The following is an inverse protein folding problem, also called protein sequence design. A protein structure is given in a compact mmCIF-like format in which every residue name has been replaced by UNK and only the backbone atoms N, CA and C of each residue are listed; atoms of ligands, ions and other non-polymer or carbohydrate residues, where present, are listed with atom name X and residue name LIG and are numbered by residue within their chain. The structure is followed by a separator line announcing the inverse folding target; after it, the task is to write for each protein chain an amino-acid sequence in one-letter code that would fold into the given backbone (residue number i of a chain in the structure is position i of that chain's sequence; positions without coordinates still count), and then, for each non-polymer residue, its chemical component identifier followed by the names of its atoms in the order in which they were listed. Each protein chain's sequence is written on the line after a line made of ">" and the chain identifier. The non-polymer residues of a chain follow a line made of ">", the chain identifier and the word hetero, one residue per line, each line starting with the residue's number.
data_IF_805339869488
#
_entry.id   IF_805339869488
#
_cell.length_a   1.000
_cell.length_b   1.000
_cell.length_c   1.000
_cell.angle_alpha   90.00
_cell.angle_beta   90.00
_cell.angle_gamma   90.00
#
_symmetry.space_group_name_H-M   'P 1'
#
loop_
_entity.id
_entity.type
_entity.pdbx_description
1 polymer ?
#
# COMPACT_ATOMS: atom_id res chain seq x y z
N UNK A 1 -21.32 7.62 26.44
CA UNK A 1 -21.73 8.00 25.24
C UNK A 1 -22.74 6.82 24.39
N UNK A 2 -23.11 6.43 23.99
CA UNK A 2 -24.08 5.88 22.27
C UNK A 2 -23.55 6.27 21.49
N UNK A 3 -22.90 4.99 20.50
CA UNK A 3 -22.53 4.76 19.17
C UNK A 3 -23.51 5.76 18.38
N UNK A 4 -24.76 6.20 18.58
CA UNK A 4 -25.76 6.22 17.66
C UNK A 4 -26.18 8.02 18.19
N UNK A 5 -25.33 8.07 19.40
CA UNK A 5 -25.18 9.75 19.67
C UNK A 5 -23.74 10.30 19.37
N UNK A 6 -22.95 10.19 19.15
CA UNK A 6 -21.53 10.35 18.48
C UNK A 6 -21.90 10.25 16.63
N UNK A 7 -22.76 9.19 15.79
CA UNK A 7 -23.40 9.53 15.03
C UNK A 7 -24.28 10.85 14.43
N UNK A 8 -24.97 11.00 15.71
CA UNK A 8 -25.58 11.96 15.35
C UNK A 8 -24.81 13.72 15.41
N UNK A 9 -24.18 13.41 16.24
CA UNK A 9 -23.14 14.69 16.31
C UNK A 9 -22.54 15.19 14.70
N UNK A 10 -22.27 14.06 14.64
CA UNK A 10 -20.86 14.21 13.61
C UNK A 10 -21.80 14.06 12.02
N UNK A 11 -23.63 14.22 12.46
CA UNK A 11 -24.21 14.56 11.48
C UNK A 11 -24.83 16.13 11.38
N UNK A 12 -23.85 16.41 12.29
CA UNK A 12 -24.60 18.03 12.47
C UNK A 12 -25.86 18.07 13.21
N UNK A 13 -26.44 17.36 13.57
CA UNK A 13 -27.89 16.84 13.92
C UNK A 13 -27.55 17.44 15.78
N UNK A 14 -27.01 18.28 16.06
CA UNK A 14 -27.71 19.19 17.76
C UNK A 14 -26.18 18.42 18.81
N UNK A 15 -25.68 18.91 18.95
CA UNK A 15 -24.70 19.02 20.26
C UNK A 15 -25.34 20.24 21.79
N UNK A 16 -25.97 19.52 22.17
CA UNK A 16 -26.60 21.09 23.38
C UNK A 16 -25.28 21.55 23.81
N UNK A 17 -25.38 22.69 24.32
CA UNK A 17 -24.01 23.19 24.84
C UNK A 17 -23.78 23.16 26.27
N UNK A 18 -25.05 22.05 27.22
CA UNK A 18 -24.47 21.78 27.79
C UNK A 18 -23.55 20.39 28.05
N UNK A 19 -23.01 19.70 26.68
CA UNK A 19 -22.85 18.90 26.45
C UNK A 19 -20.95 19.00 25.64
N UNK A 20 -20.75 20.16 25.77
CA UNK A 20 -19.08 20.80 25.26
C UNK A 20 -18.27 20.39 26.09
N UNK A 21 -18.61 20.89 27.23
CA UNK A 21 -17.16 20.18 28.51
C UNK A 21 -16.67 18.20 28.21
N UNK A 22 -17.94 17.68 28.07
CA UNK A 22 -17.47 16.09 27.83
C UNK A 22 -16.77 15.82 26.77
N UNK A 23 -16.95 16.56 25.33
CA UNK A 23 -16.39 16.34 23.88
C UNK A 23 -15.24 17.02 24.17
N UNK A 24 -14.81 18.12 25.24
CA UNK A 24 -13.85 19.02 25.53
C UNK A 24 -12.80 17.90 26.26
N UNK A 25 -13.34 17.43 27.14
CA UNK A 25 -12.20 16.00 28.08
C UNK A 25 -11.99 14.77 26.89
N UNK A 26 -13.13 14.57 25.97
CA UNK A 26 -12.59 13.29 25.44
C UNK A 26 -12.02 13.58 24.44
N UNK A 27 -11.89 15.31 23.82
CA UNK A 27 -10.61 14.94 22.66
C UNK A 27 -9.69 16.03 23.38
N UNK A 28 -9.38 16.31 24.13
CA UNK A 28 -8.14 17.06 25.16
C UNK A 28 -8.06 18.30 24.52
N UNK A 29 -9.42 18.93 24.25
CA UNK A 29 -9.32 20.68 23.71
C UNK A 29 -9.75 21.36 24.82
N UNK A 30 -9.70 22.54 25.17
CA UNK A 30 -10.38 23.13 25.53
C UNK A 30 -11.41 23.43 25.19
N UNK A 31 -12.72 23.49 25.81
CA UNK A 31 -14.34 24.10 25.65
C UNK A 31 -14.48 25.10 25.50
N UNK A 32 -13.47 26.12 25.23
CA UNK A 32 -13.50 27.28 24.28
C UNK A 32 -13.09 26.85 23.02
N UNK A 33 -12.32 26.71 22.71
CA UNK A 33 -11.91 25.84 21.47
C UNK A 33 -12.85 25.58 20.65
N UNK A 34 -14.14 24.43 20.85
CA UNK A 34 -15.51 23.55 20.75
C UNK A 34 -16.50 24.87 20.49
N UNK A 35 -16.13 26.24 21.72
CA UNK A 35 -17.23 27.02 21.34
C UNK A 35 -17.04 28.02 19.95
N UNK A 36 -15.76 28.53 19.77
CA UNK A 36 -15.43 28.91 18.91
C UNK A 36 -15.34 28.52 17.27
N UNK A 37 -15.42 27.36 17.30
CA UNK A 37 -15.67 26.33 16.28
C UNK A 37 -17.49 26.05 15.76
N UNK A 38 -17.54 26.47 17.31
CA UNK A 38 -19.42 26.32 16.75
C UNK A 38 -20.05 27.41 16.13
N UNK A 39 -19.22 28.97 17.26
CA UNK A 39 -19.83 30.12 16.70
C UNK A 39 -19.56 30.58 15.33
N UNK A 40 -18.53 29.83 14.81
CA UNK A 40 -18.15 29.85 13.38
C UNK A 40 -18.86 29.47 12.38
N UNK A 41 -19.27 27.63 12.90
CA UNK A 41 -20.32 27.32 11.73
C UNK A 41 -21.71 27.77 11.91
N UNK A 42 -21.90 28.36 13.08
CA UNK A 42 -23.30 29.30 12.99
C UNK A 42 -23.35 30.64 12.32
N UNK A 43 -22.01 31.30 12.11
CA UNK A 43 -22.38 32.81 11.40
C UNK A 43 -22.00 32.44 9.89
N UNK A 44 -22.29 31.22 9.83
CA UNK A 44 -21.45 31.12 8.50
C UNK A 44 -22.64 30.33 7.28
N UNK A 45 -23.78 30.28 7.88
CA UNK A 45 -25.15 29.48 7.61
C UNK A 45 -25.62 30.72 6.34
N UNK A 46 -24.98 30.19 5.62
CA UNK A 46 -25.58 30.87 4.07
C UNK A 46 -27.21 30.70 3.53
N UNK A 47 -27.71 32.00 3.38
CA UNK A 47 -29.00 32.43 2.94
C UNK A 47 -29.23 31.32 1.75
N UNK A 48 -30.25 30.41 1.88
CA UNK A 48 -30.57 29.63 0.10
C UNK A 48 -31.24 30.73 -0.97
N UNK A 49 -29.77 31.42 -1.81
CA UNK A 49 -29.86 31.64 -2.81
C UNK A 49 -29.17 31.13 -3.98
N UNK A 50 -30.05 30.40 -5.08
CA UNK A 50 -29.79 29.95 -6.13
C UNK A 50 -29.04 30.60 -6.67
N UNK A 51 -27.98 30.99 -7.00
CA UNK A 51 -26.87 32.02 -8.04
C UNK A 51 -26.45 30.98 -8.71
N UNK A 52 -25.58 31.35 -9.70
CA UNK A 52 -25.31 30.59 -10.51
C UNK A 52 -23.47 30.96 -10.62
N UNK A 53 -22.70 29.95 -10.52
CA UNK A 53 -21.40 29.71 -9.96
C UNK A 53 -20.33 30.95 -10.99
N UNK A 54 -20.39 29.94 -12.37
CA UNK A 54 -19.84 31.06 -13.30
C UNK A 54 -20.36 32.36 -13.43
N UNK A 55 -21.56 32.92 -12.77
CA UNK A 55 -21.91 34.52 -12.95
C UNK A 55 -20.86 35.32 -11.64
N UNK A 56 -21.45 34.16 -11.02
CA UNK A 56 -20.49 34.88 -9.22
C UNK A 56 -19.46 34.67 -9.05
N UNK A 57 -18.20 34.16 -9.76
CA UNK A 57 -17.21 33.72 -10.06
C UNK A 57 -16.74 34.74 -11.17
N UNK A 58 -17.37 35.34 -11.83
CA UNK A 58 -17.03 36.30 -12.93
C UNK A 58 -17.06 37.59 -12.31
N UNK A 59 -18.29 37.87 -11.00
CA UNK A 59 -18.48 39.70 -10.44
C UNK A 59 -17.35 39.37 -9.54
N UNK A 60 -16.80 37.97 -9.05
CA UNK A 60 -15.86 38.37 -7.94
C UNK A 60 -14.49 38.55 -8.53
N UNK A 61 -14.04 38.23 -9.55
CA UNK A 61 -12.96 38.36 -10.51
C UNK A 61 -12.73 39.78 -11.01
N UNK A 62 -13.89 40.18 -11.36
CA UNK A 62 -14.24 41.91 -11.49
C UNK A 62 -14.20 42.92 -10.31
N UNK A 63 -14.70 42.31 -9.44
CA UNK A 63 -14.63 43.12 -8.52
C UNK A 63 -13.24 43.33 -7.66
N UNK A 64 -12.35 42.41 -7.88
CA UNK A 64 -10.68 42.47 -7.33
C UNK A 64 -10.03 42.94 -7.99
N UNK A 65 -9.84 43.03 -9.36
CA UNK A 65 -9.53 43.21 -10.72
C UNK A 65 -8.77 42.43 -11.20
N UNK A 66 -8.81 41.01 -11.25
CA UNK A 66 -8.22 39.86 -10.90
C UNK A 66 -8.55 39.06 -12.54
N UNK A 67 -7.53 39.06 -13.10
CA UNK A 67 -7.95 37.96 -14.73
C UNK A 67 -8.10 36.80 -14.15
N UNK A 68 -8.78 35.70 -15.15
CA UNK A 68 -8.92 34.58 -14.88
C UNK A 68 -7.38 33.49 -15.19
N UNK A 69 -6.76 34.70 -16.23
CA UNK A 69 -5.12 34.11 -16.09
C UNK A 69 -4.27 34.21 -15.03
N UNK A 70 -4.54 35.66 -13.86
CA UNK A 70 -3.88 35.92 -12.91
C UNK A 70 -4.62 34.96 -11.35
N UNK A 71 -5.77 34.87 -11.71
CA UNK A 71 -6.31 33.92 -10.71
C UNK A 71 -6.06 32.10 -10.61
N UNK A 72 -5.79 32.04 -12.29
CA UNK A 72 -5.34 30.27 -12.66
C UNK A 72 -3.78 30.35 -11.86
N UNK A 73 -3.17 31.38 -12.09
CA UNK A 73 -1.41 31.48 -11.56
C UNK A 73 -1.39 31.30 -10.19
N UNK A 74 -2.14 31.88 -9.59
CA UNK A 74 -2.18 32.19 -8.27
C UNK A 74 -2.86 30.77 -7.62
N UNK A 75 -3.96 30.23 -7.61
CA UNK A 75 -4.16 29.00 -7.26
C UNK A 75 -3.63 27.89 -7.94
N UNK A 76 -2.27 27.65 -8.30
CA UNK A 76 -1.80 26.40 -9.18
C UNK A 76 -2.90 26.12 -10.35
N UNK A 77 -3.94 26.18 -10.96
CA UNK A 77 -4.63 25.90 -12.25
C UNK A 77 -4.51 26.44 -13.89
N UNK A 78 -4.48 25.72 -14.63
CA UNK A 78 -3.95 26.01 -15.62
C UNK A 78 -5.57 27.05 -16.27
N UNK A 79 -4.88 27.98 -17.52
CA UNK A 79 -5.80 29.18 -17.52
C UNK A 79 -6.77 28.49 -17.88
N UNK A 80 -7.12 27.09 -18.97
CA UNK A 80 -8.14 26.80 -19.60
C UNK A 80 -9.09 26.12 -18.70
N UNK A 81 -8.43 25.58 -17.21
CA UNK A 81 -9.49 25.08 -16.50
C UNK A 81 -10.46 26.14 -16.29
N UNK A 82 -9.62 27.56 -15.35
CA UNK A 82 -10.85 28.52 -15.32
C UNK A 82 -11.71 29.09 -16.49
N UNK A 83 -10.98 29.43 -17.23
CA UNK A 83 -12.20 29.39 -18.33
C UNK A 83 -12.94 28.59 -19.07
N UNK A 84 -12.91 27.12 -18.42
CA UNK A 84 -14.28 26.12 -18.71
C UNK A 84 -15.10 26.42 -17.67
N UNK A 85 -14.35 26.69 -16.43
CA UNK A 85 -15.59 27.51 -15.24
C UNK A 85 -16.21 28.23 -15.45
N UNK A 86 -15.62 29.76 -15.92
CA UNK A 86 -16.39 30.43 -16.45
C UNK A 86 -17.52 31.02 -17.47
N UNK A 87 -17.05 29.70 -18.40
CA UNK A 87 -17.91 28.77 -19.35
C UNK A 87 -19.35 28.07 -19.18
N UNK A 88 -19.50 27.91 -17.87
CA UNK A 88 -19.87 26.61 -17.16
C UNK A 88 -20.08 25.00 -17.58
N UNK A 89 -18.88 25.04 -18.45
CA UNK A 89 -18.67 24.14 -19.22
C UNK A 89 -18.18 23.08 -18.17
N UNK A 90 -17.62 23.54 -16.87
CA UNK A 90 -17.06 22.43 -15.91
C UNK A 90 -17.31 22.70 -14.97
N UNK A 91 -18.29 22.45 -14.07
CA UNK A 91 -18.39 22.05 -12.43
C UNK A 91 -17.17 22.19 -11.80
N UNK A 92 -17.08 23.13 -10.81
CA UNK A 92 -16.07 23.40 -10.15
C UNK A 92 -16.01 22.68 -8.82
N UNK A 93 -15.13 22.26 -8.39
CA UNK A 93 -15.12 20.93 -6.90
C UNK A 93 -15.42 22.33 -5.42
N UNK A 94 -15.64 21.71 -4.40
CA UNK A 94 -15.87 22.74 -3.26
C UNK A 94 -14.34 23.24 -2.93
N UNK A 95 -13.49 22.64 -3.25
CA UNK A 95 -11.95 22.95 -2.52
C UNK A 95 -11.48 23.87 -3.60
N UNK A 96 -11.56 23.84 -4.95
CA UNK A 96 -11.64 25.18 -5.74
C UNK A 96 -12.18 26.20 -5.79
N UNK A 97 -13.59 26.00 -4.78
CA UNK A 97 -14.36 27.10 -4.80
C UNK A 97 -13.74 27.78 -3.63
N UNK A 98 -13.47 27.12 -2.59
CA UNK A 98 -12.91 27.67 -1.19
C UNK A 98 -11.67 28.23 -1.62
N UNK A 99 -10.67 28.12 -2.54
CA UNK A 99 -9.39 28.68 -2.84
C UNK A 99 -9.81 29.82 -3.20
N UNK A 100 -10.95 30.06 -4.13
CA UNK A 100 -11.39 31.04 -4.81
C UNK A 100 -12.05 32.08 -3.71
N UNK A 101 -12.63 32.00 -3.29
CA UNK A 101 -13.33 32.40 -1.82
C UNK A 101 -12.07 33.51 -1.14
N UNK A 102 -11.02 32.45 -1.28
CA UNK A 102 -9.83 32.84 0.23
C UNK A 102 -9.14 33.89 -1.11
N UNK A 103 -8.97 33.99 -2.34
CA UNK A 103 -8.52 34.53 -3.42
C UNK A 103 -8.95 36.19 -3.55
N UNK A 104 -10.50 35.91 -3.69
CA UNK A 104 -11.44 36.92 -3.96
C UNK A 104 -11.91 37.67 -2.92
N UNK A 105 -11.44 37.29 -1.59
CA UNK A 105 -12.16 37.30 -0.27
C UNK A 105 -13.95 37.65 -0.37
N UNK A 106 -14.73 36.23 -0.97
CA UNK A 106 -15.91 36.66 -1.10
C UNK A 106 -16.20 35.94 0.00
N UNK A 107 -15.77 35.21 1.14
CA UNK A 107 -15.92 34.48 2.30
C UNK A 107 -17.38 33.79 2.26
N UNK A 108 -17.05 32.95 1.05
CA UNK A 108 -17.29 31.22 1.21
C UNK A 108 -18.71 31.72 0.69
N UNK A 109 -18.85 32.30 -0.50
CA UNK A 109 -20.49 32.11 -1.47
C UNK A 109 -20.01 31.86 -2.45
N UNK A 110 -18.92 31.36 -3.30
CA UNK A 110 -18.54 30.97 -4.41
C UNK A 110 -18.47 28.82 -3.53
N UNK A 111 -18.22 28.81 -2.31
CA UNK A 111 -18.21 27.41 -2.41
C UNK A 111 -19.67 27.28 -1.77
N UNK A 112 -20.38 28.10 -1.25
CA UNK A 112 -21.90 27.24 -0.88
C UNK A 112 -22.98 27.67 -2.37
N UNK A 113 -22.15 27.66 -3.41
CA UNK A 113 -22.84 27.49 -4.99
C UNK A 113 -21.95 25.83 -5.47
N UNK A 114 -21.06 25.38 -4.57
CA UNK A 114 -21.37 23.98 -4.94
C UNK A 114 -22.12 22.95 -3.82
N UNK A 115 -22.55 21.87 -4.77
CA UNK A 115 -23.52 20.98 -4.09
C UNK A 115 -22.89 20.00 -2.76
N UNK A 116 -22.84 20.19 -1.62
CA UNK A 116 -22.30 19.40 -0.75
C UNK A 116 -23.03 18.12 -1.33
N UNK A 117 -22.00 17.49 -2.09
CA UNK A 117 -22.00 15.78 -2.11
C UNK A 117 -20.52 15.25 -2.43
N UNK A 118 -19.82 15.08 -1.94
CA UNK A 118 -18.90 14.56 -2.35
C UNK A 118 -18.95 12.96 -0.71
N UNK A 119 -18.63 12.23 -1.10
CA UNK A 119 -17.89 10.74 -0.03
C UNK A 119 -16.67 11.48 0.01
N UNK A 120 -16.09 11.79 0.98
CA UNK A 120 -14.37 12.04 0.94
C UNK A 120 -13.50 10.59 0.73
N UNK A 121 -12.88 10.40 -0.31
CA UNK A 121 -11.69 9.79 0.13
C UNK A 121 -11.31 9.98 0.72
N UNK A 122 -10.32 8.78 1.64
CA UNK A 122 -9.43 9.24 2.65
C UNK A 122 -8.35 9.47 1.70
N UNK A 123 -7.86 10.98 2.18
CA UNK A 123 -6.72 10.96 1.42
C UNK A 123 -5.95 10.67 2.46
N UNK A 124 -4.40 9.89 1.89
CA UNK A 124 -3.81 8.85 3.09
C UNK A 124 -2.80 10.03 3.97
N UNK A 125 -3.13 9.45 5.41
CA UNK A 125 -2.33 9.79 6.09
C UNK A 125 -1.21 9.98 6.54
N UNK A 126 -1.01 9.58 5.25
CA UNK A 126 1.00 9.06 4.89
C UNK A 126 1.43 10.16 4.35
N UNK A 127 1.94 11.58 4.81
CA UNK A 127 2.34 12.40 4.24
C UNK A 127 3.82 11.65 3.01
N UNK A 128 3.36 11.06 2.36
CA UNK A 128 4.32 10.83 0.95
C UNK A 128 4.88 11.68 0.43
N UNK A 129 6.30 12.18 0.68
CA UNK A 129 6.89 13.49 -0.32
C UNK A 129 6.66 12.62 -1.44
N UNK A 130 6.18 14.01 -2.44
CA UNK A 130 6.05 13.77 -3.92
C UNK A 130 4.80 13.31 -4.61
N UNK A 131 4.37 12.73 -3.61
CA UNK A 131 2.18 12.84 -4.02
C UNK A 131 1.53 13.33 -3.74
N UNK A 132 1.49 14.46 -3.02
CA UNK A 132 1.16 15.12 -2.98
C UNK A 132 0.00 16.03 -4.35
N UNK A 133 -0.76 15.58 -4.48
CA UNK A 133 -1.82 16.10 -5.58
C UNK A 133 -1.89 17.68 -5.46
N UNK A 134 -1.39 18.26 -7.02
CA UNK A 134 -1.59 19.15 -6.98
C UNK A 134 -3.00 19.82 -7.46
N UNK A 135 -3.19 20.70 -7.25
CA UNK A 135 -4.89 21.05 -6.87
C UNK A 135 -5.53 20.45 -7.92
N UNK A 136 -5.52 20.88 -9.19
CA UNK A 136 -6.07 20.32 -10.27
C UNK A 136 -6.09 18.74 -10.61
N UNK A 137 -5.39 17.90 -9.96
CA UNK A 137 -5.04 16.89 -9.55
C UNK A 137 -6.15 16.33 -8.54
N UNK A 138 -5.99 17.10 -7.56
CA UNK A 138 -7.23 17.05 -6.11
C UNK A 138 -8.59 17.05 -6.26
N UNK A 139 -8.49 18.27 -7.51
CA UNK A 139 -9.76 18.61 -7.76
C UNK A 139 -10.56 17.37 -8.99
N UNK A 140 -10.02 16.74 -9.94
CA UNK A 140 -10.17 15.71 -10.69
C UNK A 140 -10.56 14.31 -9.89
N UNK A 141 -9.60 13.84 -8.89
CA UNK A 141 -9.79 13.42 -7.70
C UNK A 141 -11.60 13.28 -6.84
N UNK A 142 -11.61 14.23 -6.31
CA UNK A 142 -12.97 14.89 -5.84
C UNK A 142 -14.12 14.87 -6.64
N UNK A 143 -13.81 15.29 -7.47
CA UNK A 143 -15.09 15.09 -8.93
C UNK A 143 -15.39 13.88 -9.26
N UNK A 144 -14.52 12.59 -9.78
CA UNK A 144 -14.33 11.67 -9.80
C UNK A 144 -15.03 10.35 -8.46
N UNK A 145 -14.61 11.20 -7.35
CA UNK A 145 -15.41 10.49 -6.57
C UNK A 145 -17.00 10.97 -6.00
N UNK A 146 -17.45 12.12 -6.78
CA UNK A 146 -18.72 12.94 -6.29
C UNK A 146 -19.50 11.83 -7.73
N UNK A 147 -18.76 11.79 -8.64
CA UNK A 147 -19.06 10.70 -10.14
C UNK A 147 -18.44 9.86 -10.25
N UNK A 148 -18.08 9.07 -10.39
CA UNK A 148 -17.28 7.68 -10.82
C UNK A 148 -17.03 7.90 -12.20
N UNK A 149 -18.15 8.25 -13.02
CA UNK A 149 -18.46 8.93 -14.61
C UNK A 149 -16.76 9.02 -15.19
N UNK A 150 -16.91 10.25 -14.55
CA UNK A 150 -15.82 11.58 -14.23
C UNK A 150 -14.50 11.08 -14.32
N UNK A 151 -13.70 9.68 -13.55
CA UNK A 151 -13.02 9.17 -13.61
C UNK A 151 -11.95 9.39 -14.69
N UNK A 152 -10.52 9.93 -14.86
CA UNK A 152 -9.91 9.72 -16.26
C UNK A 152 -8.74 9.12 -15.93
N UNK A 153 -8.04 8.94 -17.00
CA UNK A 153 -6.62 8.33 -16.92
C UNK A 153 -5.69 8.99 -15.98
N UNK A 154 -5.66 10.22 -15.59
CA UNK A 154 -4.44 11.15 -14.83
C UNK A 154 -4.90 10.29 -13.52
N UNK A 155 -6.18 10.50 -13.09
CA UNK A 155 -6.65 9.95 -11.53
C UNK A 155 -6.24 8.38 -11.34
N UNK A 156 -6.73 7.60 -12.06
CA UNK A 156 -6.17 6.91 -12.34
C UNK A 156 -4.42 6.63 -12.02
N UNK A 157 -3.34 7.51 -13.06
CA UNK A 157 -1.68 6.57 -12.33
C UNK A 157 -1.84 8.06 -10.94
N UNK A 158 -2.33 8.59 -10.67
CA UNK A 158 -2.25 8.87 -9.57
C UNK A 158 -2.17 8.14 -8.42
N UNK A 159 -3.89 7.30 -8.51
CA UNK A 159 -3.89 5.85 -7.74
C UNK A 159 -3.16 4.96 -7.88
N UNK A 160 -2.35 4.47 -9.13
CA UNK A 160 -1.36 3.65 -9.47
C UNK A 160 0.08 4.17 -8.61
N UNK A 161 0.79 5.11 -8.80
CA UNK A 161 1.55 6.38 -8.23
C UNK A 161 1.33 5.62 -6.61
N UNK A 162 0.00 6.23 -6.02
CA UNK A 162 0.15 6.00 -4.66
C UNK A 162 0.31 4.60 -3.84
N UNK A 163 0.04 3.82 -5.03
CA UNK A 163 0.11 2.27 -4.79
C UNK A 163 1.54 1.79 -4.49
N UNK A 164 2.20 2.05 -5.41
CA UNK A 164 3.70 1.97 -5.81
C UNK A 164 4.55 2.62 -4.64
N UNK A 165 3.94 3.93 -3.79
CA UNK A 165 4.58 4.30 -2.79
C UNK A 165 3.90 3.33 -1.57
N UNK A 166 3.39 3.17 -1.36
CA UNK A 166 2.95 2.34 -0.62
C UNK A 166 3.72 1.17 -0.20
N UNK A 167 4.22 0.56 -1.43
CA UNK A 167 4.73 -0.62 -0.98
C UNK A 167 6.21 -0.28 -0.96
N UNK A 168 6.97 0.66 -1.17
CA UNK A 168 8.22 0.99 -0.54
C UNK A 168 7.99 1.55 0.74
N UNK A 169 6.97 2.41 1.10
CA UNK A 169 6.95 2.53 2.86
C UNK A 169 7.02 1.23 3.50
N UNK A 170 6.12 0.41 3.13
CA UNK A 170 5.73 -0.92 3.41
C UNK A 170 7.02 -2.08 3.99
N UNK A 171 8.50 -1.55 3.00
CA UNK A 171 10.10 -1.88 3.08
C UNK A 171 10.34 -1.40 4.25
N UNK A 172 10.03 -0.06 4.58
CA UNK A 172 10.81 0.55 5.88
C UNK A 172 9.99 0.62 7.08
N UNK A 173 8.94 0.73 7.00
CA UNK A 173 8.00 0.70 8.31
C UNK A 173 7.20 -0.72 8.82
N UNK A 174 7.06 -1.94 7.92
CA UNK A 174 6.09 -2.97 8.05
C UNK A 174 5.01 -2.88 7.52
N UNK A 175 4.51 -4.13 7.48
CA UNK A 175 2.59 -3.78 6.72
C UNK A 175 2.08 -3.52 7.85
N UNK A 176 1.95 -3.26 9.42
CA UNK A 176 0.71 -2.98 10.38
C UNK A 176 -0.03 -1.40 9.87
N UNK A 177 1.48 -0.43 9.92
CA UNK A 177 1.11 0.53 9.61
C UNK A 177 0.12 1.16 8.08
N UNK A 178 0.54 0.36 7.70
CA UNK A 178 0.43 0.70 5.90
C UNK A 178 -1.12 -0.59 5.82
N UNK A 179 -1.54 -1.12 6.55
CA UNK A 179 -2.74 -1.99 5.74
C UNK A 179 -4.31 -1.58 5.97
N UNK A 180 -4.08 -0.92 6.35
CA UNK A 180 -5.39 0.34 6.89
C UNK A 180 -5.86 1.44 5.73
N UNK A 181 -4.85 1.90 5.49
CA UNK A 181 -4.56 3.07 4.42
C UNK A 181 -4.99 2.43 3.11
N UNK A 182 -3.95 1.13 2.92
CA UNK A 182 -4.36 0.61 1.09
C UNK A 182 -5.44 0.02 1.00
N UNK A 183 -6.46 -0.73 2.55
CA UNK A 183 -7.42 -1.10 2.15
C UNK A 183 -8.07 0.31 2.07
N UNK A 184 -8.50 1.34 2.73
CA UNK A 184 -9.28 2.33 2.28
C UNK A 184 -9.30 2.75 0.76
N UNK A 185 -8.03 2.95 0.30
CA UNK A 185 -7.73 3.56 -0.91
C UNK A 185 -8.61 2.05 -1.91
N UNK A 186 -8.29 0.97 -1.43
CA UNK A 186 -8.86 -0.11 -2.48
C UNK A 186 -10.71 0.05 -2.51
N UNK A 187 -11.17 -0.12 -1.14
CA UNK A 187 -12.22 0.54 -1.15
C UNK A 187 -13.00 1.75 -1.40
N UNK A 188 -11.99 2.79 -1.96
CA UNK A 188 -12.41 4.04 -2.94
C UNK A 188 -12.37 3.79 -4.48
N UNK A 189 -10.91 2.55 -4.81
CA UNK A 189 -11.19 1.96 -6.11
C UNK A 189 -12.41 1.28 -6.34
N UNK A 190 -12.61 0.47 -5.56
CA UNK A 190 -14.07 -0.08 -5.76
C UNK A 190 -15.41 0.52 -6.16
N UNK A 191 -15.49 1.66 -5.71
CA UNK A 191 -16.38 2.86 -5.32
C UNK A 191 -16.31 3.13 -6.69
N UNK A 192 -15.30 3.72 -7.14
CA UNK A 192 -14.91 3.87 -8.85
C UNK A 192 -15.66 2.71 -10.12
N UNK A 193 -15.10 1.95 -9.84
CA UNK A 193 -15.29 0.72 -10.72
C UNK A 193 -16.82 0.46 -10.59
N UNK A 194 -17.66 0.77 -9.66
CA UNK A 194 -19.08 0.35 -9.88
C UNK A 194 -19.78 1.04 -11.08
N UNK A 195 -19.37 2.40 -11.02
CA UNK A 195 -20.11 3.80 -12.32
C UNK A 195 -19.49 4.25 -13.47
N UNK A 196 -17.97 3.42 -13.63
CA UNK A 196 -17.07 4.23 -14.31
C UNK A 196 -17.60 3.80 -15.44
N UNK A 197 -17.09 4.78 -16.69
CA UNK A 197 -17.35 4.39 -17.95
C UNK A 197 -16.14 3.27 -18.73
N UNK A 198 -16.94 2.31 -19.24
CA UNK A 198 -16.37 1.08 -19.91
C UNK A 198 -14.89 1.44 -20.69
N UNK A 199 -14.75 2.74 -20.86
CA UNK A 199 -13.15 2.96 -21.71
C UNK A 199 -12.31 2.52 -20.27
N UNK A 200 -12.40 3.00 -19.16
CA UNK A 200 -11.79 3.46 -17.82
C UNK A 200 -11.85 2.00 -17.12
N UNK A 201 -13.48 1.40 -17.12
CA UNK A 201 -13.40 0.46 -16.00
C UNK A 201 -12.68 -1.30 -16.10
N UNK A 202 -12.13 -1.37 -17.33
CA UNK A 202 -11.09 -2.50 -17.14
C UNK A 202 -9.57 -1.97 -16.25
N UNK A 203 -8.94 -0.93 -16.52
CA UNK A 203 -8.20 -0.51 -15.90
C UNK A 203 -8.09 -0.01 -14.43
N UNK A 204 -9.26 0.14 -13.74
CA UNK A 204 -9.81 0.13 -12.47
C UNK A 204 -10.12 -1.04 -11.77
N UNK A 205 -10.40 -2.15 -12.65
CA UNK A 205 -10.51 -3.64 -12.21
C UNK A 205 -9.11 -4.01 -11.99
N UNK A 206 -8.24 -3.87 -12.88
CA UNK A 206 -6.95 -3.93 -12.88
C UNK A 206 -6.26 -3.59 -11.45
N UNK A 207 -6.40 -2.42 -11.71
CA UNK A 207 -6.17 -1.49 -10.07
C UNK A 207 -6.22 -2.15 -9.05
N UNK A 208 -7.52 -2.44 -8.88
CA UNK A 208 -8.70 -3.17 -7.44
C UNK A 208 -7.34 -4.65 -7.55
N UNK A 209 -7.00 -5.29 -8.34
CA UNK A 209 -6.37 -6.19 -8.61
C UNK A 209 -5.00 -6.49 -7.90
N UNK A 210 -4.26 -5.36 -8.25
CA UNK A 210 -3.49 -4.96 -7.27
C UNK A 210 -3.41 -4.48 -6.31
N UNK A 211 -4.12 -3.54 -5.91
CA UNK A 211 -4.34 -3.24 -4.17
C UNK A 211 -5.11 -4.63 -3.64
N UNK A 212 -5.69 -5.37 -3.90
CA UNK A 212 -5.90 -6.48 -3.57
C UNK A 212 -5.04 -7.29 -3.17
N UNK A 213 -4.05 -7.93 -4.05
CA UNK A 213 -2.60 -8.62 -4.12
C UNK A 213 -2.19 -8.22 -2.56
N UNK A 214 -1.60 -6.78 -2.71
CA UNK A 214 -0.93 -6.26 -1.83
C UNK A 214 -1.37 -5.81 -0.60
N UNK A 215 -2.70 -5.80 -0.64
CA UNK A 215 -3.73 -5.71 0.75
C UNK A 215 -3.43 -7.33 1.41
N UNK A 216 -3.89 -8.17 0.48
CA UNK A 216 -2.83 -9.96 0.69
C UNK A 216 -1.75 -10.22 1.42
N UNK A 217 -1.14 -9.12 0.43
CA UNK A 217 0.52 -9.21 1.68
C UNK A 217 0.36 -9.18 2.39
N UNK A 218 -0.32 -7.67 3.16
CA UNK A 218 -0.02 -7.22 4.24
C UNK A 218 -0.37 -7.80 5.58
N UNK A 219 -2.09 -8.28 4.73
CA UNK A 219 -2.44 -10.37 5.70
C UNK A 219 -1.57 -10.60 6.35
N UNK A 220 -1.01 -11.52 5.32
CA UNK A 220 -0.27 -12.48 4.83
C UNK A 220 1.19 -12.06 5.84
N UNK A 221 1.91 -10.57 5.58
CA UNK A 221 2.94 -10.43 6.80
C UNK A 221 2.68 -10.20 7.96
N UNK A 222 1.44 -9.52 8.37
CA UNK A 222 0.87 -9.76 9.55
C UNK A 222 0.59 -11.14 10.42
N UNK A 223 0.68 -12.06 9.74
CA UNK A 223 0.15 -13.58 9.88
C UNK A 223 -1.28 -13.39 10.24
N UNK A 224 -1.82 -12.38 9.31
CA UNK A 224 -3.08 -13.38 9.32
C UNK A 224 -3.56 -14.13 8.11
N UNK A 225 -2.94 -15.04 6.99
CA UNK A 225 -2.90 -16.06 6.51
C UNK A 225 -4.25 -16.40 5.72
N UNK A 226 -5.11 -16.64 6.58
CA UNK A 226 -6.47 -16.64 6.29
C UNK A 226 -7.01 -15.64 4.92
N UNK A 227 -6.86 -14.14 5.92
CA UNK A 227 -7.49 -12.97 5.50
C UNK A 227 -6.77 -12.80 4.07
N UNK A 228 -5.28 -13.56 3.78
CA UNK A 228 -4.42 -13.07 2.78
C UNK A 228 -4.98 -14.36 1.54
N UNK A 229 -4.82 -15.60 2.02
CA UNK A 229 -5.85 -16.26 0.79
C UNK A 229 -7.20 -15.84 0.19
N UNK A 230 -8.07 -14.94 0.98
CA UNK A 230 -9.51 -14.38 0.39
C UNK A 230 -9.04 -13.20 -0.32
N UNK A 231 -8.01 -12.48 0.07
CA UNK A 231 -7.80 -11.46 -0.58
C UNK A 231 -6.90 -11.54 -1.87
N UNK A 232 -6.10 -12.63 -1.77
CA UNK A 232 -5.69 -13.73 -3.28
C UNK A 232 -6.36 -13.57 -4.13
N UNK A 233 -7.82 -14.65 -3.50
CA UNK A 233 -8.43 -15.03 -4.31
C UNK A 233 -9.69 -14.03 -4.76
N UNK A 234 -9.86 -13.14 -4.36
CA UNK A 234 -10.35 -11.82 -4.74
C UNK A 234 -9.69 -11.04 -6.06
N UNK A 235 -8.41 -10.62 -5.76
CA UNK A 235 -7.12 -10.20 -6.11
C UNK A 235 -7.51 -11.09 -7.80
N UNK A 236 -6.95 -12.36 -8.00
CA UNK A 236 -7.37 -12.91 -8.64
C UNK A 236 -8.42 -13.12 -9.58
N UNK A 237 -9.40 -12.99 -8.88
CA UNK A 237 -10.86 -13.22 -9.86
C UNK A 237 -10.75 -11.78 -10.60
N UNK A 238 -10.36 -10.35 -10.55
CA UNK A 238 -10.64 -9.05 -10.67
C UNK A 238 -9.35 -9.08 -11.68
N UNK A 239 -8.21 -9.61 -11.48
CA UNK A 239 -7.04 -9.77 -12.78
C UNK A 239 -7.76 -10.38 -13.95
N UNK A 240 -8.44 -11.92 -13.63
CA UNK A 240 -9.19 -12.44 -14.69
C UNK A 240 -9.98 -11.72 -15.73
N UNK A 241 -10.94 -10.80 -14.79
CA UNK A 241 -11.94 -9.84 -15.19
C UNK A 241 -11.31 -8.72 -15.91
N UNK A 242 -9.83 -7.99 -15.65
CA UNK A 242 -9.67 -7.07 -16.51
C UNK A 242 -8.57 -7.65 -17.81
N UNK A 243 -8.41 -8.81 -17.71
CA UNK A 243 -7.46 -9.40 -18.72
C UNK A 243 -6.21 -9.23 -18.30
N UNK A 244 -5.46 -9.43 -17.27
CA UNK A 244 -4.44 -9.18 -16.67
C UNK A 244 -3.75 -10.24 -16.08
N UNK A 245 -3.13 -11.28 -17.16
CA UNK A 245 -2.34 -12.50 -16.59
C UNK A 245 -0.87 -12.49 -15.65
N UNK A 246 -0.65 -11.36 -15.90
CA UNK A 246 0.45 -11.09 -14.81
C UNK A 246 0.32 -11.15 -13.47
N UNK A 247 -0.85 -10.38 -13.11
CA UNK A 247 -1.15 -9.77 -11.96
C UNK A 247 -1.75 -11.62 -11.38
N UNK A 248 -3.03 -11.81 -12.48
CA UNK A 248 -3.39 -13.22 -12.10
C UNK A 248 -2.42 -14.83 -11.71
N UNK A 249 -1.08 -14.89 -12.45
CA UNK A 249 -0.26 -15.47 -11.80
C UNK A 249 0.49 -15.27 -10.88
N UNK A 250 0.74 -14.02 -11.05
CA UNK A 250 1.43 -13.43 -9.66
C UNK A 250 0.50 -13.67 -7.91
N UNK A 251 -0.97 -13.61 -8.14
CA UNK A 251 -1.22 -14.24 -7.33
C UNK A 251 -1.68 -15.43 -6.84
N UNK A 252 -1.04 -16.63 -7.98
CA UNK A 252 -0.94 -17.99 -7.70
C UNK A 252 0.68 -18.16 -6.83
N UNK A 253 1.18 -17.15 -7.56
CA UNK A 253 2.74 -17.27 -6.86
C UNK A 253 2.74 -17.18 -5.45
N UNK A 254 1.90 -16.29 -5.28
CA UNK A 254 2.03 -15.58 -3.92
C UNK A 254 1.37 -16.54 -2.76
N UNK A 255 0.15 -17.52 -3.40
CA UNK A 255 -0.43 -18.38 -2.55
C UNK A 255 0.59 -19.63 -2.65
N UNK A 256 1.33 -19.76 -3.27
CA UNK A 256 2.55 -20.30 -3.17
C UNK A 256 3.42 -20.44 -2.19
N UNK A 257 3.78 -18.80 -1.80
CA UNK A 257 4.28 -18.31 -0.79
C UNK A 257 3.97 -18.71 0.37
N UNK A 258 2.53 -18.61 0.67
CA UNK A 258 1.73 -19.42 1.90
C UNK A 258 1.89 -20.69 2.03
N UNK A 259 1.80 -21.53 0.91
CA UNK A 259 1.94 -22.78 1.10
C UNK A 259 3.29 -23.56 1.83
N UNK A 260 4.28 -22.86 1.32
CA UNK A 260 5.90 -22.92 1.54
C UNK A 260 5.79 -22.33 2.97
N UNK A 261 5.12 -21.52 3.47
CA UNK A 261 5.86 -20.90 4.52
C UNK A 261 4.70 -22.00 5.57
N UNK A 262 3.88 -22.48 5.27
CA UNK A 262 3.04 -23.60 6.10
C UNK A 262 4.01 -25.13 6.00
N UNK A 263 5.56 -25.27 5.51
CA UNK A 263 5.43 -26.33 5.37
C UNK A 263 5.06 -27.44 4.04
N UNK A 264 4.22 -26.72 2.87
CA UNK A 264 3.09 -27.64 2.31
C UNK A 264 4.26 -27.89 0.87
N UNK A 265 5.03 -28.09 0.60
CA UNK A 265 6.01 -28.55 -0.43
C UNK A 265 5.01 -28.69 -1.62
N UNK A 266 4.17 -29.61 -1.69
CA UNK A 266 3.82 -30.37 -2.41
C UNK A 266 2.36 -29.26 -3.34
N UNK A 267 1.93 -28.48 -2.41
CA UNK A 267 0.70 -27.33 -2.78
C UNK A 267 1.67 -26.63 -3.06
N UNK A 268 3.01 -25.99 -2.77
CA UNK A 268 3.72 -25.14 -3.56
C UNK A 268 4.28 -25.42 -4.93
N UNK A 269 4.48 -26.51 -5.01
CA UNK A 269 4.52 -26.83 -6.88
C UNK A 269 3.27 -26.78 -7.01
N UNK A 270 2.53 -27.13 -6.57
CA UNK A 270 1.52 -27.60 -7.94
C UNK A 270 0.91 -25.68 -8.05
N UNK A 271 0.73 -24.78 -7.10
CA UNK A 271 0.51 -23.11 -6.98
C UNK A 271 1.48 -22.39 -8.02
N UNK A 272 2.87 -23.16 -7.95
CA UNK A 272 3.97 -22.36 -8.64
C UNK A 272 3.87 -22.65 -10.25
N UNK A 273 3.16 -24.28 -10.34
CA UNK A 273 3.03 -24.69 -12.26
C UNK A 273 2.40 -23.83 -12.56
N UNK A 274 0.39 -23.94 -11.38
CA UNK A 274 -0.56 -23.39 -12.12
C UNK A 274 -0.18 -21.97 -12.45
N UNK A 275 0.36 -20.74 -12.23
CA UNK A 275 0.86 -19.79 -12.06
C UNK A 275 1.35 -19.59 -13.88
N UNK A 276 2.07 -20.79 -14.25
CA UNK A 276 2.89 -20.96 -15.36
C UNK A 276 1.49 -21.30 -16.86
N UNK A 277 0.49 -21.66 -16.25
CA UNK A 277 -0.66 -22.17 -17.35
C UNK A 277 -1.14 -20.89 -17.83
N UNK A 278 -0.78 -19.76 -17.71
CA UNK A 278 -1.07 -18.50 -18.80
C UNK A 278 -0.20 -18.82 -20.17
N UNK A 279 1.19 -18.97 -19.63
CA UNK A 279 1.56 -19.56 -20.76
C UNK A 279 2.52 -18.16 -21.23
N UNK A 280 2.44 -17.66 -22.80
CA UNK A 280 3.60 -16.69 -23.59
C UNK A 280 2.62 -15.60 -23.09
N UNK A 281 1.57 -15.08 -22.21
CA UNK A 281 0.63 -14.00 -21.66
C UNK A 281 1.14 -13.37 -20.76
N UNK A 282 2.42 -14.09 -20.20
CA UNK A 282 2.68 -13.91 -18.40
C UNK A 282 4.12 -13.26 -18.47
N UNK A 283 4.73 -11.85 -18.58
CA UNK A 283 5.81 -11.30 -18.46
C UNK A 283 6.72 -12.27 -18.25
N UNK A 284 8.38 -12.16 -18.45
CA UNK A 284 9.38 -13.52 -18.19
C UNK A 284 9.27 -13.47 -16.73
N UNK A 285 9.41 -12.11 -16.60
CA UNK A 285 9.77 -12.16 -14.58
C UNK A 285 8.75 -12.71 -13.75
N UNK A 286 7.17 -12.60 -13.80
CA UNK A 286 6.47 -12.79 -13.02
C UNK A 286 6.61 -14.73 -13.51
N UNK A 287 6.60 -15.49 -14.76
CA UNK A 287 7.10 -16.71 -14.77
C UNK A 287 8.29 -17.00 -14.16
N UNK A 288 9.49 -16.23 -13.84
CA UNK A 288 10.50 -16.26 -13.05
C UNK A 288 9.91 -16.38 -11.75
N UNK A 289 9.09 -15.59 -10.99
CA UNK A 289 8.70 -15.98 -10.15
C UNK A 289 7.95 -16.57 -9.60
N UNK A 290 7.22 -17.57 -10.63
CA UNK A 290 6.36 -18.87 -10.13
C UNK A 290 7.26 -19.70 -10.75
N UNK A 291 8.62 -19.86 -11.29
CA UNK A 291 9.74 -21.03 -11.31
C UNK A 291 10.12 -21.46 -9.75
N UNK A 292 10.67 -19.65 -9.18
CA UNK A 292 11.18 -19.93 -8.19
C UNK A 292 10.51 -20.35 -6.77
N UNK A 293 8.54 -19.78 -6.99
CA UNK A 293 7.93 -20.80 -5.87
C UNK A 293 7.87 -22.38 -5.79
N UNK A 294 7.90 -22.50 -7.12
CA UNK A 294 8.57 -24.18 -7.58
C UNK A 294 9.61 -24.89 -7.08
N UNK A 295 10.56 -23.96 -7.56
CA UNK A 295 11.54 -24.29 -6.49
C UNK A 295 11.64 -24.45 -5.05
N UNK A 296 11.16 -23.54 -4.17
CA UNK A 296 10.98 -23.14 -2.73
C UNK A 296 9.85 -24.85 -2.46
N UNK A 297 9.40 -24.85 -3.57
CA UNK A 297 8.06 -26.28 -2.94
C UNK A 297 9.26 -27.50 -3.21
N UNK A 298 10.20 -27.92 -4.25
CA UNK A 298 10.56 -28.95 -4.49
C UNK A 298 12.05 -29.07 -3.69
N UNK A 299 12.66 -28.08 -3.13
CA UNK A 299 13.27 -27.94 -1.86
C UNK A 299 12.85 -28.36 -0.49
N UNK A 300 11.61 -27.78 0.01
CA UNK A 300 11.00 -28.94 0.85
C UNK A 300 10.74 -30.00 0.62
N UNK A 301 10.61 -30.72 -0.47
CA UNK A 301 10.48 -32.27 -0.95
C UNK A 301 11.42 -33.10 -0.78
N UNK A 302 12.94 -32.15 -0.14
CA UNK A 302 13.84 -32.71 -0.79
C UNK A 302 14.92 -32.73 -1.94
N UNK A 303 13.73 -32.42 -3.03
CA UNK A 303 14.57 -33.13 -4.50
C UNK A 303 15.03 -31.63 -4.58
N UNK A 304 16.80 -31.56 -4.71
CA UNK A 304 17.41 -30.96 -4.79
C UNK A 304 17.81 -30.26 -6.30
N UNK A 305 17.84 -31.55 -7.23
CA UNK A 305 18.18 -31.46 -8.12
C UNK A 305 16.77 -30.57 -9.13
N UNK A 306 15.84 -30.62 -8.63
CA UNK A 306 14.63 -29.98 -9.44
C UNK A 306 14.43 -28.52 -9.02
N UNK A 307 14.83 -28.91 -7.97
CA UNK A 307 15.03 -27.24 -6.89
C UNK A 307 15.90 -26.31 -7.65
N UNK A 308 17.12 -26.68 -7.73
CA UNK A 308 17.83 -26.20 -8.83
C UNK A 308 17.71 -25.67 -10.15
N UNK A 309 17.57 -26.38 -10.93
CA UNK A 309 16.71 -26.29 -12.61
C UNK A 309 15.59 -25.30 -11.81
N UNK A 310 14.74 -25.69 -10.99
CA UNK A 310 13.47 -24.49 -11.59
C UNK A 310 14.21 -22.81 -10.99
N UNK A 311 14.96 -22.75 -9.85
CA UNK A 311 15.88 -22.04 -9.64
C UNK A 311 16.81 -21.23 -11.08
N UNK A 312 17.36 -22.05 -11.74
CA UNK A 312 17.94 -21.71 -12.68
C UNK A 312 17.12 -20.88 -13.89
N UNK A 313 16.36 -21.98 -14.01
CA UNK A 313 15.11 -21.32 -15.12
C UNK A 313 14.23 -19.51 -14.51
N UNK A 314 14.15 -19.78 -13.43
CA UNK A 314 13.98 -18.65 -12.74
C UNK A 314 14.73 -17.35 -13.24
N UNK A 315 15.59 -17.66 -12.51
CA UNK A 315 16.95 -16.88 -13.05
C UNK A 315 17.27 -16.56 -14.92
N UNK A 316 17.10 -17.21 -15.15
CA UNK A 316 17.57 -17.08 -16.68
C UNK A 316 16.31 -16.48 -17.21
N UNK A 317 15.06 -16.57 -17.06
CA UNK A 317 13.89 -15.52 -17.04
C UNK A 317 14.33 -14.10 -16.67
N UNK A 318 14.22 -13.63 -15.48
CA UNK A 318 14.39 -12.57 -14.67
C UNK A 318 15.43 -11.59 -15.64
N UNK A 319 16.80 -12.23 -16.41
CA UNK A 319 17.80 -11.79 -17.36
C UNK A 319 17.28 -11.51 -18.73
N UNK A 320 15.79 -11.81 -18.71
CA UNK A 320 15.40 -11.95 -20.18
C UNK A 320 13.98 -10.72 -20.02
N UNK A 321 14.25 -10.36 -19.01
CA UNK A 321 12.88 -9.42 -18.85
C UNK A 321 13.05 -8.24 -18.95
N UNK A 322 12.90 -7.84 -19.88
CA UNK A 322 13.21 -6.17 -20.68
C UNK A 322 12.82 -4.89 -19.50
N UNK A 323 11.55 -5.40 -18.97
CA UNK A 323 10.65 -4.82 -18.02
C UNK A 323 9.78 -5.47 -17.25
N UNK A 324 10.02 -5.02 -16.16
CA UNK A 324 9.26 -5.85 -14.83
C UNK A 324 8.44 -5.28 -14.78
N UNK A 325 6.91 -5.47 -14.37
CA UNK A 325 5.67 -5.00 -13.33
C UNK A 325 6.26 -4.29 -12.26
N UNK A 326 5.32 -3.23 -12.37
CA UNK A 326 5.67 -2.48 -10.91
C UNK A 326 5.90 -2.94 -9.66
N UNK A 327 4.62 -4.10 -9.28
CA UNK A 327 4.77 -4.98 -8.39
C UNK A 327 6.22 -5.59 -7.96
N UNK A 328 7.02 -6.06 -9.24
CA UNK A 328 8.42 -6.78 -8.94
C UNK A 328 9.37 -5.81 -8.82
N UNK A 329 9.36 -4.62 -8.04
CA UNK A 329 10.17 -3.38 -8.34
C UNK A 329 11.80 -4.09 -7.21
N UNK A 330 11.47 -5.20 -6.64
CA UNK A 330 12.46 -5.50 -5.91
C UNK A 330 13.36 -6.72 -6.55
N UNK A 331 12.57 -7.45 -7.37
CA UNK A 331 13.03 -8.35 -8.13
C UNK A 331 14.23 -8.37 -9.15
N UNK A 332 15.30 -8.47 -8.25
CA UNK A 332 17.03 -8.36 -8.63
C UNK A 332 18.07 -9.38 -8.57
N UNK A 333 19.25 -9.13 -9.07
CA UNK A 333 19.86 -10.62 -8.83
C UNK A 333 20.85 -10.49 -7.26
N UNK A 334 20.23 -9.33 -6.60
CA UNK A 334 20.72 -9.50 -5.01
C UNK A 334 20.01 -10.10 -4.59
N UNK A 335 18.41 -9.58 -4.66
CA UNK A 335 17.05 -10.86 -3.72
C UNK A 335 16.76 -11.94 -4.50
N UNK A 336 17.74 -12.39 -5.87
CA UNK A 336 17.92 -13.83 -6.40
C UNK A 336 18.57 -14.70 -5.77
N UNK A 337 20.02 -13.96 -5.22
CA UNK A 337 20.85 -14.50 -4.68
C UNK A 337 20.63 -14.95 -3.24
N UNK A 338 19.27 -13.84 -2.13
CA UNK A 338 18.85 -14.48 -1.13
C UNK A 338 17.93 -15.61 -1.29
N UNK A 339 16.99 -15.51 -2.50
CA UNK A 339 16.49 -16.97 -2.61
C UNK A 339 16.93 -18.25 -2.57
N UNK A 340 18.19 -18.60 -3.51
CA UNK A 340 19.38 -19.04 -3.58
C UNK A 340 19.86 -19.56 -2.32
N UNK A 341 20.15 -18.73 -1.32
CA UNK A 341 20.43 -18.88 0.21
C UNK A 341 19.53 -19.88 0.51
N UNK A 342 17.98 -19.55 0.56
CA UNK A 342 17.23 -19.68 1.77
C UNK A 342 16.98 -21.37 0.93
N UNK A 343 16.80 -21.46 -0.28
CA UNK A 343 16.96 -22.98 -1.00
C UNK A 343 17.63 -24.33 -0.35
N UNK A 344 18.62 -23.60 -0.68
CA UNK A 344 20.09 -24.28 0.10
C UNK A 344 20.23 -24.39 1.65
N UNK A 345 19.25 -23.40 2.31
CA UNK A 345 18.85 -23.88 3.25
C UNK A 345 18.17 -24.77 3.53
N UNK A 346 16.49 -24.95 2.73
CA UNK A 346 15.67 -25.62 3.31
C UNK A 346 16.25 -27.47 2.71
N UNK A 347 17.17 -27.09 1.67
CA UNK A 347 17.98 -28.49 1.37
C UNK A 347 18.92 -28.93 1.91
N UNK A 348 18.86 -28.52 3.60
CA UNK A 348 20.29 -28.78 4.40
C UNK A 348 21.69 -28.10 4.39
N UNK A 349 22.19 -27.21 3.24
CA UNK A 349 23.73 -27.10 2.83
C UNK A 349 23.71 -25.96 3.34
N UNK A 350 23.78 -25.83 4.70
CA UNK A 350 23.94 -24.70 5.77
C UNK A 350 25.08 -23.67 5.09
N UNK A 351 26.13 -24.21 5.00
CA UNK A 351 27.48 -23.61 4.49
C UNK A 351 26.87 -22.36 3.18
N UNK A 352 26.61 -23.43 2.32
CA UNK A 352 26.02 -22.75 0.97
C UNK A 352 25.38 -21.58 0.99
N UNK A 353 24.44 -21.61 1.98
CA UNK A 353 23.03 -20.95 2.81
C UNK A 353 23.80 -19.47 3.28
N UNK A 354 24.95 -19.95 4.15
CA UNK A 354 25.96 -18.65 4.52
C UNK A 354 26.45 -17.85 3.61
N UNK A 355 27.13 -18.54 2.86
CA UNK A 355 28.10 -17.88 1.60
C UNK A 355 27.11 -16.80 0.90
N UNK A 356 25.40 -17.24 0.13
CA UNK A 356 24.76 -16.73 -0.35
C UNK A 356 23.74 -15.61 0.30
N UNK A 357 23.38 -15.80 1.76
CA UNK A 357 22.48 -14.82 2.47
C UNK A 357 23.48 -13.52 2.64
N UNK A 358 24.91 -14.31 3.20
CA UNK A 358 25.69 -13.34 3.57
C UNK A 358 26.29 -12.19 2.59
N UNK A 359 26.71 -13.09 1.34
CA UNK A 359 26.66 -12.18 0.13
C UNK A 359 25.32 -10.99 -0.36
N UNK A 360 24.35 -11.72 -0.58
CA UNK A 360 22.91 -11.03 -0.60
C UNK A 360 22.81 -9.53 0.30
N UNK A 361 22.93 -10.05 1.98
CA UNK A 361 22.99 -8.84 2.54
C UNK A 361 23.97 -7.85 2.55
N UNK A 362 25.45 -8.02 1.88
CA UNK A 362 26.36 -6.75 2.03
C UNK A 362 25.60 -6.12 0.32
N UNK A 363 25.26 -6.85 0.06
CA UNK A 363 24.89 -5.50 -1.41
C UNK A 363 23.26 -5.22 -1.32
N UNK A 364 22.78 -5.85 -0.13
CA UNK A 364 21.28 -5.67 0.20
C UNK A 364 21.03 -3.72 0.23
N UNK A 365 20.49 -2.80 -0.40
CA UNK A 365 20.48 -1.72 0.37
C UNK A 365 19.78 -1.33 1.84
N UNK A 366 20.14 0.06 2.54
CA UNK A 366 19.72 -0.40 3.94
C UNK A 366 18.40 -0.26 4.33
N UNK A 367 17.83 0.46 3.23
CA UNK A 367 16.63 1.21 3.40
C UNK A 367 15.32 -0.37 3.11
N UNK A 368 15.72 -1.25 2.53
CA UNK A 368 15.04 -2.37 2.68
C UNK A 368 14.91 -3.52 4.04
N UNK A 369 14.84 -2.61 5.36
CA UNK A 369 14.71 -3.34 6.82
C UNK A 369 14.14 -4.67 7.03
N UNK A 370 12.67 -4.57 6.14
CA UNK A 370 11.76 -5.46 6.36
C UNK A 370 12.52 -6.82 5.84
N UNK A 371 13.13 -6.91 4.42
CA UNK A 371 13.77 -7.95 3.77
C UNK A 371 14.93 -8.22 4.59
N UNK A 372 15.85 -7.16 4.85
CA UNK A 372 17.28 -7.54 5.81
C UNK A 372 17.05 -8.34 7.16
N UNK A 373 15.47 -7.57 7.95
CA UNK A 373 15.86 -8.68 9.10
C UNK A 373 15.20 -9.84 8.36
N UNK A 374 14.74 -10.67 7.58
CA UNK A 374 14.39 -11.89 7.17
C UNK A 374 15.21 -12.60 6.97
N UNK A 375 16.15 -12.13 5.84
CA UNK A 375 17.22 -12.72 5.21
C UNK A 375 18.68 -12.97 6.16
N UNK A 376 18.43 -11.79 7.34
CA UNK A 376 19.33 -11.85 8.08
C UNK A 376 18.90 -12.98 9.22
N UNK A 377 17.85 -13.28 9.43
CA UNK A 377 17.07 -14.35 10.61
C UNK A 377 17.52 -15.77 9.83
N UNK A 378 17.44 -15.80 8.19
CA UNK A 378 17.51 -16.88 7.96
C UNK A 378 18.83 -17.43 7.82
N UNK A 379 20.05 -16.36 7.73
CA UNK A 379 21.57 -16.30 7.57
C UNK A 379 21.92 -16.48 9.04
N UNK A 380 21.24 -16.34 10.55
CA UNK A 380 21.67 -16.68 11.76
C UNK A 380 21.31 -18.12 11.63
N UNK A 381 20.21 -18.28 11.30
CA UNK A 381 19.84 -19.75 10.99
C UNK A 381 20.65 -20.84 10.29
N UNK A 382 21.24 -20.89 9.41
CA UNK A 382 22.20 -21.19 8.53
C UNK A 382 23.53 -21.63 9.24
N UNK A 383 24.16 -20.48 9.58
CA UNK A 383 25.59 -20.30 11.11
C UNK A 383 24.30 -20.94 12.12
N UNK A 384 23.85 -21.11 12.96
CA UNK A 384 23.53 -22.28 13.85
C UNK A 384 23.54 -23.47 13.63
N UNK A 385 23.17 -24.19 12.27
CA UNK A 385 22.81 -25.16 11.43
C UNK A 385 24.24 -25.51 11.38
N UNK A 386 25.49 -24.99 10.61
CA UNK A 386 26.52 -25.25 9.73
C UNK A 386 27.19 -25.14 11.61
N UNK A 387 26.91 -24.93 12.83
CA UNK A 387 27.57 -24.97 13.90
C UNK A 387 28.51 -24.01 14.21
N UNK A 388 28.81 -22.98 13.69
CA UNK A 388 29.02 -21.30 14.25
C UNK A 388 28.00 -20.66 14.93
N UNK A 389 28.57 -20.93 16.25
CA UNK A 389 27.05 -20.16 17.28
C UNK A 389 27.23 -18.88 17.64
N UNK A 390 28.30 -18.71 17.63
CA UNK A 390 29.12 -16.96 17.73
C UNK A 390 28.56 -16.09 16.25
N UNK A 391 28.32 -16.45 15.46
CA UNK A 391 28.47 -15.68 13.86
C UNK A 391 26.31 -15.95 14.20
N UNK A 392 25.96 -17.41 14.45
CA UNK A 392 24.78 -17.27 14.53
C UNK A 392 24.03 -15.93 15.40
N UNK A 393 24.23 -16.12 16.28
CA UNK A 393 24.12 -14.85 17.63
C UNK A 393 24.30 -13.69 17.27
N UNK A 394 25.52 -13.11 16.86
CA UNK A 394 25.92 -12.09 16.54
C UNK A 394 24.71 -11.52 15.29
N UNK A 395 24.49 -12.25 14.25
CA UNK A 395 23.82 -12.14 13.14
C UNK A 395 22.01 -11.84 14.18
N UNK A 396 21.96 -12.92 14.66
CA UNK A 396 20.65 -12.66 15.12
C UNK A 396 20.36 -11.25 16.07
N UNK A 397 21.44 -10.85 16.82
CA UNK A 397 21.32 -9.40 18.04
C UNK A 397 21.24 -8.39 17.04
N UNK A 398 21.88 -8.48 15.57
CA UNK A 398 21.70 -7.79 14.26
C UNK A 398 20.46 -7.26 14.00
N UNK A 399 19.42 -8.44 13.57
CA UNK A 399 18.19 -8.59 12.75
C UNK A 399 17.21 -8.24 13.92
N UNK A 400 17.15 -8.58 15.41
CA UNK A 400 16.31 -9.07 16.41
C UNK A 400 15.58 -7.49 16.21
N UNK A 401 15.89 -6.20 16.64
CA UNK A 401 15.21 -4.89 16.57
C UNK A 401 13.97 -4.65 15.58
N UNK A 402 14.56 -5.12 14.33
CA UNK A 402 13.65 -4.77 12.84
C UNK A 402 13.19 -6.46 12.62
N UNK A 403 13.28 -7.41 12.87
CA UNK A 403 12.71 -8.57 13.13
C UNK A 403 11.26 -8.25 14.34
N UNK A 404 11.45 -7.33 15.34
CA UNK A 404 10.81 -7.62 16.46
C UNK A 404 9.59 -6.52 15.78
N UNK A 405 9.91 -5.81 14.61
CA UNK A 405 9.54 -4.42 15.13
C UNK A 405 8.41 -4.04 13.37
N UNK A 406 9.36 -4.82 12.62
CA UNK A 406 8.63 -4.83 11.06
C UNK A 406 8.86 -6.41 10.73
N UNK A 407 9.10 -7.26 10.82
CA UNK A 407 8.73 -8.71 10.17
C UNK A 407 8.50 -9.73 11.15
N UNK A 408 7.54 -9.93 11.25
CA UNK A 408 6.75 -11.22 12.11
C UNK A 408 7.35 -12.54 12.04
N UNK A 409 7.62 -12.87 10.77
CA UNK A 409 8.43 -14.13 10.22
C UNK A 409 9.50 -14.43 10.14
N UNK A 410 10.21 -13.22 10.44
CA UNK A 410 12.11 -12.43 10.91
C UNK A 410 12.12 -12.87 12.34
N UNK A 411 10.75 -12.75 13.22
CA UNK A 411 11.20 -13.28 14.79
C UNK A 411 10.92 -14.28 14.68
N UNK A 412 9.77 -15.41 14.45
CA UNK A 412 9.63 -16.74 14.27
C UNK A 412 10.56 -17.50 14.15
N UNK A 413 11.35 -16.92 13.14
CA UNK A 413 12.52 -17.43 12.65
C UNK A 413 13.38 -17.38 13.71
N UNK A 414 14.14 -16.20 13.89
CA UNK A 414 14.94 -16.22 15.37
C UNK A 414 14.55 -17.09 16.46
N UNK A 415 13.13 -16.92 16.95
CA UNK A 415 12.87 -17.67 17.73
C UNK A 415 13.32 -19.13 17.73
N UNK A 416 13.14 -19.58 16.55
CA UNK A 416 14.61 -20.96 16.00
C UNK A 416 15.53 -21.31 16.23
N UNK A 417 16.29 -20.27 15.91
CA UNK A 417 17.86 -19.87 16.21
C UNK A 417 17.70 -19.90 17.70
N UNK A 418 17.15 -19.35 18.79
CA UNK A 418 16.98 -19.87 19.84
C UNK A 418 16.98 -20.65 20.58
N UNK A 419 16.22 -21.60 19.96
CA UNK A 419 16.27 -22.99 20.18
C UNK A 419 17.21 -24.18 20.17
N UNK A 420 17.84 -23.65 18.70
CA UNK A 420 18.92 -24.56 18.18
C UNK A 420 19.95 -24.18 18.98
N UNK A 421 20.29 -23.28 18.96
CA UNK A 421 21.37 -22.36 19.80
C UNK A 421 21.45 -22.98 21.71
N UNK A 422 20.71 -22.99 22.24
CA UNK A 422 19.89 -22.74 23.54
C UNK A 422 20.32 -24.89 23.29
N UNK A 423 20.52 -25.66 23.00
CA UNK A 423 20.91 -26.97 22.83
C UNK A 423 22.59 -27.28 23.12
N UNK A 424 23.29 -26.22 22.83
CA UNK A 424 24.69 -26.19 22.91
C UNK A 424 25.36 -25.35 23.09
N UNK A 425 24.42 -23.79 23.63
CA UNK A 425 25.15 -23.15 24.57
C UNK A 425 23.71 -22.11 25.18
N UNK A 426 23.10 -22.09 26.48
CA UNK A 426 22.37 -21.63 27.00
C UNK A 426 22.30 -20.08 26.92
N UNK A 427 23.72 -20.06 27.79
CA UNK A 427 24.11 -18.38 27.59
C UNK A 427 23.82 -17.54 26.25
N UNK A 428 24.69 -17.99 25.52
CA UNK A 428 24.61 -17.39 24.31
C UNK A 428 23.51 -17.06 23.63
N UNK A 429 22.12 -18.56 23.61
CA UNK A 429 20.81 -18.09 23.27
C UNK A 429 19.61 -17.30 24.00
N UNK A 430 20.24 -16.87 25.45
CA UNK A 430 20.03 -15.90 26.24
C UNK A 430 19.77 -14.67 26.09
N UNK A 431 20.89 -14.19 25.44
CA UNK A 431 21.17 -13.20 24.99
C UNK A 431 20.37 -12.34 23.29
N UNK A 432 20.18 -14.07 22.40
CA UNK A 432 19.31 -13.81 21.48
C UNK A 432 17.79 -13.52 22.20
N UNK A 433 17.73 -14.04 23.12
CA UNK A 433 16.46 -14.14 23.61
C UNK A 433 15.66 -12.88 24.45
N UNK A 434 17.06 -12.27 24.56
CA UNK A 434 16.74 -11.46 25.79
C UNK A 434 16.00 -9.93 24.27
N UNK A 435 16.93 -10.34 23.32
CA UNK A 435 16.61 -9.11 22.42
C UNK A 435 15.56 -8.75 21.59
N UNK A 436 14.93 -10.11 21.50
CA UNK A 436 13.83 -10.30 21.46
C UNK A 436 12.41 -10.38 22.29
N UNK A 437 13.07 -10.00 23.40
CA UNK A 437 11.76 -9.34 24.27
C UNK A 437 12.29 -7.42 24.57
N UNK A 438 13.12 -7.07 24.44
CA UNK A 438 13.26 -5.33 24.52
C UNK A 438 12.99 -4.89 23.68
#
# INVERSE_FOLDING_TARGET
>A
MTREYVSNVERGKRAPEQRLPDFAAAFGVPVETLRRARARTAKDAPSTASGDFPAELQAGLLAEGITATAAARALGYSPAYISRVLNGKQRPSLAFAQALDDLLGAGGRLAALVPERAPRMPVPALALDGLAPDVELFDRISRATADPRRVDAHAIEWLERCLAEHRRVEDEIGSGPVIGVVRAQLDAVMSLVRDARPVVRGRLVGLAAEYGQFTAWLHNDSGDKQGAIGWYDRSHAWAVEAGDPDMAATTLSMKAHIAWSLGDGQRTVQLGDAARWYGDRVSPAVTGMAAQMAARGHALLGDADEARRQLDEAERLLRMAAENPDWLYFYDGVWFRAQRGMIELDLGNSERAVELLGSALDEMPAHYRRDRAWYGSCLAKAHALAGDLDAAVGVALEAAPDARSLNRYAEDELRGVVRTVRRRSPRLAADVADALRT
#
